data_IF_063900446197
#
_entry.id   IF_063900446197
#
_cell.length_a   1.000
_cell.length_b   1.000
_cell.length_c   1.000
_cell.angle_alpha   90.00
_cell.angle_beta   90.00
_cell.angle_gamma   90.00
#
_symmetry.space_group_name_H-M   'P 1'
#
loop_
_entity.id
_entity.type
_entity.pdbx_description
1 polymer ?
#
# COMPACT_ATOMS: atom_id res chain seq x y z
N UNK A 1 3.83 -11.03 6.44
CA UNK A 1 3.93 -10.00 7.32
C UNK A 1 2.37 -9.59 7.65
N UNK A 2 0.75 -9.25 7.01
CA UNK A 2 -0.42 -9.26 7.37
C UNK A 2 -0.85 -9.90 8.07
N UNK A 3 -0.57 -11.24 8.41
CA UNK A 3 -1.20 -12.35 9.34
C UNK A 3 -0.08 -12.11 10.50
N UNK A 4 1.20 -12.22 10.19
CA UNK A 4 1.74 -11.80 11.05
C UNK A 4 1.53 -10.74 12.22
N UNK A 5 1.32 -9.63 11.31
CA UNK A 5 0.79 -8.33 12.37
C UNK A 5 -0.69 -8.71 12.88
N UNK A 6 -1.62 -9.95 12.82
CA UNK A 6 -3.04 -9.90 13.46
C UNK A 6 -3.53 -9.64 12.78
N UNK A 7 -3.60 -9.05 11.52
CA UNK A 7 -4.81 -8.85 10.49
C UNK A 7 -4.50 -10.02 9.47
N UNK A 8 -6.17 -10.37 9.38
CA UNK A 8 -6.49 -10.59 8.66
C UNK A 8 -6.49 -10.49 6.85
N UNK A 9 -5.85 -11.60 5.93
CA UNK A 9 -5.62 -11.36 4.88
C UNK A 9 -6.64 -11.31 4.14
N UNK A 10 -7.15 -10.74 3.32
CA UNK A 10 -8.11 -10.40 2.47
C UNK A 10 -8.20 -10.99 0.97
N UNK A 11 -7.09 -10.91 0.65
CA UNK A 11 -6.61 -11.37 -0.43
C UNK A 11 -5.76 -13.19 -0.10
N UNK A 12 -6.36 -14.43 -0.72
CA UNK A 12 -5.64 -15.58 -0.59
C UNK A 12 -5.50 -15.62 -2.16
N UNK A 13 -3.85 -16.23 -2.56
CA UNK A 13 -3.25 -16.42 -3.76
C UNK A 13 -4.51 -17.11 -5.23
N UNK A 14 -5.40 -17.73 -4.47
CA UNK A 14 -6.98 -17.83 -5.43
C UNK A 14 -7.34 -16.97 -5.98
N UNK A 15 -7.40 -15.70 -5.78
CA UNK A 15 -8.20 -14.55 -6.22
C UNK A 15 -7.86 -14.25 -7.39
N UNK A 16 -6.65 -14.17 -8.05
CA UNK A 16 -6.18 -13.82 -9.06
C UNK A 16 -6.42 -15.18 -10.37
N UNK A 17 -7.12 -16.26 -10.02
CA UNK A 17 -7.68 -17.29 -11.25
C UNK A 17 -8.23 -16.57 -12.03
N UNK A 18 -9.27 -15.12 -11.84
CA UNK A 18 -10.43 -14.63 -12.09
C UNK A 18 -9.90 -13.38 -12.72
N UNK A 19 -8.90 -12.80 -13.16
CA UNK A 19 -8.78 -11.68 -13.52
C UNK A 19 -8.89 -11.40 -15.25
N UNK A 20 -9.97 -10.91 -15.26
CA UNK A 20 -9.90 -10.51 -17.03
C UNK A 20 -9.04 -10.94 -17.44
N UNK A 21 -8.96 -10.90 -18.99
CA UNK A 21 -7.52 -10.73 -19.77
C UNK A 21 -8.01 -9.56 -20.50
N UNK A 22 -7.02 -8.51 -19.74
CA UNK A 22 -6.94 -7.22 -20.11
C UNK A 22 -6.00 -6.70 -21.06
N UNK A 23 -6.49 -6.56 -22.52
CA UNK A 23 -6.14 -5.96 -23.59
C UNK A 23 -4.28 -5.16 -23.41
N UNK A 24 -3.70 -5.24 -23.14
CA UNK A 24 -2.45 -4.72 -23.25
C UNK A 24 -2.25 -4.24 -24.68
N UNK A 25 -1.52 -2.96 -24.45
CA UNK A 25 -1.38 -1.69 -25.79
C UNK A 25 0.00 -2.71 -25.94
N UNK A 26 0.13 -3.41 -27.43
CA UNK A 26 1.46 -4.07 -27.76
C UNK A 26 2.49 -3.17 -27.96
N UNK A 27 2.65 -2.33 -27.84
CA UNK A 27 3.64 -1.02 -27.99
C UNK A 27 3.72 -0.86 -26.87
N UNK A 28 3.16 -0.99 -25.48
CA UNK A 28 3.66 -0.52 -24.24
C UNK A 28 5.60 -1.62 -23.65
N UNK A 29 6.11 -0.37 -23.06
CA UNK A 29 7.58 -0.89 -22.26
C UNK A 29 7.03 -1.44 -21.33
N UNK A 30 8.03 -2.69 -20.69
CA UNK A 30 7.95 -3.46 -19.96
C UNK A 30 7.42 -2.56 -18.43
N UNK A 31 8.55 -1.52 -18.19
CA UNK A 31 7.88 -0.77 -17.03
C UNK A 31 6.51 -0.43 -16.81
N UNK A 32 5.76 0.47 -18.01
CA UNK A 32 4.42 0.61 -18.52
C UNK A 32 3.28 -0.66 -18.01
N UNK A 33 4.39 -2.08 -18.78
CA UNK A 33 3.13 -3.49 -18.70
C UNK A 33 3.10 -3.36 -16.43
N UNK A 34 4.18 -3.15 -16.06
CA UNK A 34 4.25 -3.31 -14.42
C UNK A 34 3.24 -1.96 -14.06
N UNK A 35 3.83 -0.90 -14.42
CA UNK A 35 2.26 0.03 -13.99
C UNK A 35 0.49 -0.23 -14.10
N UNK A 36 0.41 -0.96 -15.30
CA UNK A 36 -0.86 -1.53 -15.84
C UNK A 36 -1.23 -2.38 -14.80
N UNK A 37 0.22 -3.90 -14.92
CA UNK A 37 -0.50 -4.47 -14.00
C UNK A 37 -0.64 -4.37 -12.44
N UNK A 38 -0.11 -3.42 -11.95
CA UNK A 38 -0.05 -2.95 -10.53
C UNK A 38 -1.72 -2.61 -10.61
N UNK A 39 -1.72 -1.02 -11.35
CA UNK A 39 -3.56 -0.68 -11.20
C UNK A 39 -4.72 -1.50 -11.42
N UNK A 40 -4.54 -2.44 -12.55
CA UNK A 40 -5.38 -3.27 -12.45
C UNK A 40 -5.81 -4.51 -11.16
N UNK A 41 -4.17 -4.62 -10.61
CA UNK A 41 -5.00 -5.57 -8.77
C UNK A 41 -5.72 -4.55 -8.28
N UNK A 42 -4.71 -3.33 -8.14
CA UNK A 42 -5.61 -2.44 -7.07
C UNK A 42 -6.71 -2.16 -7.47
N UNK A 43 -7.83 -2.10 -8.29
CA UNK A 43 -8.77 -2.23 -8.68
C UNK A 43 -9.39 -3.36 -8.04
N UNK A 44 -8.82 -4.25 -9.22
CA UNK A 44 -9.92 -5.66 -8.52
C UNK A 44 -9.85 -5.43 -6.78
N UNK A 45 -8.90 -5.41 -6.54
CA UNK A 45 -8.47 -5.40 -5.06
C UNK A 45 -9.83 -4.73 -4.07
N UNK A 46 -9.74 -3.67 -4.69
CA UNK A 46 -11.07 -2.58 -4.22
C UNK A 46 -12.27 -3.07 -4.79
N UNK A 47 -12.78 -3.58 -5.75
CA UNK A 47 -13.80 -4.80 -6.03
C UNK A 47 -13.83 -5.59 -4.62
N UNK A 48 -13.13 -6.41 -4.15
CA UNK A 48 -13.09 -7.30 -3.23
C UNK A 48 -13.47 -6.38 -1.88
N UNK A 49 -13.21 -5.54 -1.67
CA UNK A 49 -13.21 -4.66 -0.22
C UNK A 49 -14.21 -4.04 -0.45
N UNK A 50 -15.31 -3.95 -1.51
CA UNK A 50 -16.34 -3.29 -2.34
C UNK A 50 -17.07 -4.36 -1.51
N UNK A 51 -16.96 -6.05 -1.86
CA UNK A 51 -17.71 -7.08 -2.31
C UNK A 51 -17.85 -7.49 -0.69
N UNK A 52 -16.50 -7.90 0.18
CA UNK A 52 -16.96 -8.12 1.49
C UNK A 52 -17.48 -7.18 2.61
N UNK A 53 -17.59 -5.89 2.12
CA UNK A 53 -18.35 -4.79 3.10
C UNK A 53 -17.70 -4.82 4.45
N UNK A 54 -16.10 -4.88 4.24
CA UNK A 54 -15.50 -5.04 4.69
C UNK A 54 -14.11 -3.57 5.22
N UNK A 55 -13.37 -2.84 5.54
CA UNK A 55 -12.54 -2.21 5.94
C UNK A 55 -11.18 -2.81 5.35
N UNK A 56 -10.11 -2.26 5.18
CA UNK A 56 -9.29 -3.57 4.25
C UNK A 56 -7.75 -2.41 4.44
N UNK A 57 -6.54 -3.01 5.08
CA UNK A 57 -5.10 -2.79 5.09
C UNK A 57 -4.95 -3.84 4.22
N UNK A 58 -4.15 -3.09 3.33
CA UNK A 58 -3.31 -3.55 1.95
C UNK A 58 -2.01 -2.82 2.03
N UNK A 59 -1.40 -4.16 1.56
CA UNK A 59 0.12 -4.49 1.70
C UNK A 59 0.58 -4.91 0.55
N UNK A 60 1.22 -4.84 -0.18
CA UNK A 60 2.21 -5.01 -1.99
C UNK A 60 3.27 -6.27 -1.08
N UNK A 61 3.39 -6.74 -1.84
CA UNK A 61 4.59 -8.10 -1.95
C UNK A 61 6.02 -7.71 -1.02
N UNK A 62 6.40 -6.42 -1.62
CA UNK A 62 7.66 -5.70 -1.86
C UNK A 62 7.73 -5.00 -0.37
N UNK A 63 7.43 -4.88 0.53
CA UNK A 63 7.36 -4.38 2.10
C UNK A 63 8.29 -4.63 3.27
N UNK A 64 8.71 -4.08 3.66
CA UNK A 64 9.25 -4.10 5.11
C UNK A 64 9.09 -3.31 6.06
N UNK A 65 8.93 -3.85 7.46
CA UNK A 65 8.98 -2.66 8.53
C UNK A 65 10.05 -2.32 9.17
N UNK A 66 10.81 -0.82 9.39
CA UNK A 66 11.67 -0.07 9.60
C UNK A 66 12.02 -0.02 10.88
N UNK A 67 10.44 -0.76 11.77
CA UNK A 67 10.82 -0.98 13.24
C UNK A 67 10.29 -2.60 13.93
N UNK A 68 10.42 -2.33 14.97
CA UNK A 68 9.82 -3.84 15.67
C UNK A 68 8.35 -3.85 15.25
N UNK A 69 8.08 -5.20 15.10
CA UNK A 69 7.03 -5.13 14.50
C UNK A 69 5.22 -4.91 15.61
N UNK A 70 5.91 -5.43 16.83
CA UNK A 70 4.62 -4.97 17.71
C UNK A 70 4.56 -3.14 17.79
N UNK A 71 5.73 -2.61 17.41
CA UNK A 71 5.57 -1.16 18.03
C UNK A 71 4.97 -0.70 16.12
N UNK A 72 5.43 -1.13 15.22
CA UNK A 72 4.89 -0.88 13.86
C UNK A 72 3.25 -1.29 13.75
N UNK A 73 2.75 -2.45 14.57
CA UNK A 73 1.47 -2.77 15.21
C UNK A 73 0.22 -1.78 15.22
N UNK A 74 1.18 -1.36 16.78
CA UNK A 74 0.64 -0.23 17.78
C UNK A 74 0.22 0.55 16.90
N UNK A 75 1.37 1.54 16.32
CA UNK A 75 1.53 2.73 15.46
C UNK A 75 0.38 2.52 14.77
N UNK A 76 0.14 1.31 13.61
CA UNK A 76 -0.87 1.51 12.87
C UNK A 76 -2.32 1.35 13.72
N UNK A 77 -1.96 0.61 14.21
CA UNK A 77 -3.79 0.98 15.33
C UNK A 77 -4.07 2.17 16.06
N UNK A 78 -2.75 3.04 16.32
CA UNK A 78 -3.71 4.08 16.69
C UNK A 78 -3.62 5.58 15.50
N UNK A 79 -2.61 5.09 14.58
CA UNK A 79 -3.24 5.60 13.11
C UNK A 79 -4.65 5.88 13.07
N UNK A 80 -5.12 4.18 12.66
CA UNK A 80 -6.23 3.75 12.17
C UNK A 80 -7.71 4.79 13.29
N UNK A 81 -7.27 4.17 14.50
CA UNK A 81 -7.92 4.88 15.57
C UNK A 81 -8.21 6.51 15.42
N UNK A 82 -7.24 7.42 14.97
CA UNK A 82 -7.58 8.72 15.37
C UNK A 82 -7.32 9.47 13.56
N UNK A 83 -7.41 8.40 12.53
CA UNK A 83 -7.93 8.54 11.05
C UNK A 83 -9.06 7.88 10.60
N UNK A 84 -10.09 7.68 11.54
CA UNK A 84 -11.56 6.60 11.11
C UNK A 84 -11.84 7.00 10.26
N UNK A 85 -11.87 8.46 10.37
CA UNK A 85 -13.25 9.15 9.65
C UNK A 85 -12.69 9.43 7.90
N UNK A 86 -11.47 9.15 7.62
CA UNK A 86 -10.60 9.36 6.57
C UNK A 86 -10.80 7.87 5.76
N UNK A 87 -11.10 8.46 4.21
CA UNK A 87 -11.63 7.28 3.33
C UNK A 87 -10.15 6.34 2.87
N UNK A 88 -9.47 6.38 3.00
CA UNK A 88 -7.96 6.48 2.28
C UNK A 88 -6.98 6.89 3.56
N UNK A 89 -5.89 6.25 4.24
CA UNK A 89 -4.54 6.35 5.17
C UNK A 89 -3.78 5.46 4.26
N UNK A 90 -2.89 6.78 4.01
CA UNK A 90 -1.04 5.72 3.68
C UNK A 90 -0.55 5.07 4.74
N UNK A 91 -0.01 4.12 5.07
CA UNK A 91 0.24 3.35 5.67
C UNK A 91 1.94 3.54 5.96
N UNK A 92 2.87 3.46 4.00
CA UNK A 92 3.80 3.64 3.76
C UNK A 92 4.65 4.72 3.32
N UNK A 93 6.06 4.31 3.26
CA UNK A 93 6.81 5.68 2.50
C UNK A 93 7.77 5.29 1.80
N UNK A 94 8.13 6.11 0.39
CA UNK A 94 9.32 5.46 0.10
C UNK A 94 10.22 6.70 -0.05
N UNK A 95 11.70 5.99 0.63
CA UNK A 95 13.02 7.43 0.73
C UNK A 95 12.64 7.68 1.36
N UNK A 96 13.67 8.86 1.42
CA UNK A 96 12.84 10.36 2.37
C UNK A 96 12.03 11.46 1.28
N UNK A 97 10.64 10.83 0.81
CA UNK A 97 9.99 11.44 0.07
C UNK A 97 8.53 11.59 0.83
N UNK A 98 7.52 12.14 0.92
CA UNK A 98 6.43 12.28 1.39
C UNK A 98 5.25 11.74 0.01
N UNK A 99 6.13 10.85 -0.19
CA UNK A 99 4.81 10.60 -1.24
C UNK A 99 4.26 9.52 -0.87
N UNK A 100 2.79 9.48 -1.25
CA UNK A 100 1.86 9.00 -1.32
C UNK A 100 1.74 7.81 -1.93
N UNK A 101 1.93 6.58 -1.22
CA UNK A 101 2.62 5.00 -2.05
C UNK A 101 1.22 3.96 -2.26
N UNK A 102 1.38 3.31 -2.88
CA UNK A 102 0.65 2.27 -3.04
C UNK A 102 0.89 1.00 -2.72
N UNK A 103 1.65 0.72 -1.90
CA UNK A 103 2.82 -0.60 -1.21
C UNK A 103 1.89 -0.82 0.40
N UNK A 104 1.61 0.42 0.64
CA UNK A 104 0.85 0.40 2.20
C UNK A 104 -0.09 1.34 2.47
N UNK A 105 -1.45 0.99 2.70
CA UNK A 105 -2.24 1.91 3.22
C UNK A 105 -3.40 1.13 3.76
N UNK A 106 -4.16 1.83 4.49
CA UNK A 106 -5.97 1.31 4.94
C UNK A 106 -7.09 2.14 3.78
N UNK A 107 -7.85 1.54 3.53
CA UNK A 107 -9.52 2.07 3.13
C UNK A 107 -10.42 1.86 3.28
N UNK A 108 -11.53 2.68 3.39
CA UNK A 108 -12.71 1.92 3.55
C UNK A 108 -14.14 1.45 2.60
N UNK A 109 -14.67 0.63 3.07
CA UNK A 109 -15.69 -0.15 1.66
C UNK A 109 -16.05 1.67 1.09
N UNK A 110 -16.36 2.88 1.54
CA UNK A 110 -16.69 3.72 0.96
C UNK A 110 -15.48 4.28 -0.16
N UNK A 111 -14.25 4.52 0.37
CA UNK A 111 -13.19 5.10 -0.16
C UNK A 111 -12.72 3.96 -1.23
N UNK A 112 -13.08 2.87 -1.19
CA UNK A 112 -12.75 1.54 -2.38
C UNK A 112 -13.58 2.09 -3.48
N UNK A 113 -15.25 2.60 -2.75
CA UNK A 113 -16.19 2.70 -4.02
C UNK A 113 -16.07 3.82 -4.92
N UNK A 114 -15.30 4.80 -4.30
CA UNK A 114 -15.00 6.36 -4.88
C UNK A 114 -13.56 6.25 -5.44
N UNK A 115 -12.41 5.31 -5.33
CA UNK A 115 -11.86 5.04 -6.44
C UNK A 115 -11.73 3.84 -7.35
N UNK A 116 -12.80 3.11 -7.26
CA UNK A 116 -13.27 2.20 -8.55
C UNK A 116 -14.40 2.71 -9.00
N UNK A 117 -15.26 3.76 -8.91
CA UNK A 117 -16.05 4.53 -9.90
C UNK A 117 -16.08 5.52 -10.46
N UNK A 118 -14.47 6.17 -9.91
CA UNK A 118 -13.49 7.00 -10.72
C UNK A 118 -12.51 6.56 -11.62
N UNK A 119 -12.63 5.58 -12.46
CA UNK A 119 -11.65 4.93 -13.19
C UNK A 119 -11.39 5.25 -14.20
N UNK A 120 -11.74 6.69 -14.48
CA UNK A 120 -11.51 7.63 -15.56
C UNK A 120 -9.89 7.97 -15.08
N UNK A 121 -8.96 7.28 -16.60
CA UNK A 121 -7.67 7.41 -16.08
C UNK A 121 -6.84 6.37 -15.91
N UNK A 122 -7.36 4.97 -15.32
CA UNK A 122 -6.77 4.18 -14.66
C UNK A 122 -7.01 3.08 -16.38
N UNK A 123 -5.98 2.15 -16.66
CA UNK A 123 -4.46 1.98 -16.39
C UNK A 123 -3.42 2.98 -17.06
N UNK A 124 -4.09 4.11 -17.19
CA UNK A 124 -3.33 5.48 -18.36
C UNK A 124 -2.10 5.70 -17.25
N UNK A 125 -2.99 6.03 -16.04
CA UNK A 125 -1.44 6.84 -15.00
C UNK A 125 -1.54 5.47 -14.02
N UNK A 126 -0.11 5.89 -13.39
CA UNK A 126 0.57 5.21 -12.30
C UNK A 126 -0.41 5.50 -10.93
N UNK A 127 -0.73 4.09 -10.57
CA UNK A 127 -1.97 4.08 -9.20
C UNK A 127 -1.52 4.62 -7.88
N UNK A 128 -0.09 4.79 -7.81
CA UNK A 128 0.16 6.27 -6.78
C UNK A 128 -0.19 7.16 -7.40
N UNK A 129 -0.03 8.10 -8.50
CA UNK A 129 -0.34 9.21 -8.99
C UNK A 129 -1.83 9.26 -9.27
N UNK A 130 -2.81 8.13 -9.53
CA UNK A 130 -4.24 8.35 -9.46
C UNK A 130 -5.18 8.48 -7.82
N UNK A 131 -4.52 7.42 -6.84
CA UNK A 131 -4.61 7.81 -5.66
C UNK A 131 -4.62 9.08 -5.09
N UNK A 132 -3.44 10.05 -5.25
CA UNK A 132 -2.62 11.37 -4.84
C UNK A 132 -4.12 11.81 -5.55
N UNK A 133 -4.24 12.08 -6.50
CA UNK A 133 -5.30 12.94 -7.29
C UNK A 133 -6.53 12.70 -7.07
N UNK A 134 -6.80 11.52 -6.78
CA UNK A 134 -7.88 11.66 -6.07
C UNK A 134 -8.31 11.75 -4.25
N UNK A 135 -7.13 11.77 -3.80
CA UNK A 135 -6.58 12.90 -2.26
C UNK A 135 -7.06 14.43 -2.77
N UNK A 136 -5.91 14.69 -3.89
CA UNK A 136 -6.09 15.94 -3.86
C UNK A 136 -6.97 17.19 -4.63
N UNK A 137 -7.64 16.30 -5.12
CA UNK A 137 -9.33 16.63 -5.51
C UNK A 137 -9.82 16.67 -4.88
N UNK A 138 -10.09 16.50 -3.41
CA UNK A 138 -11.01 15.91 -2.28
C UNK A 138 -12.06 14.97 -2.30
N UNK A 139 -11.95 14.17 -3.88
CA UNK A 139 -13.03 12.92 -3.83
C UNK A 139 -13.06 11.74 -2.84
N UNK A 140 -11.26 11.61 -2.79
CA UNK A 140 -11.40 10.88 -1.45
C UNK A 140 -10.87 11.61 -0.40
N UNK A 141 -11.22 11.48 0.94
CA UNK A 141 -10.71 12.22 2.17
C UNK A 141 -9.33 11.17 2.84
N UNK A 142 -8.33 11.81 2.62
CA UNK A 142 -6.99 10.61 2.66
C UNK A 142 -6.22 11.22 4.21
N UNK A 143 -5.48 10.45 4.64
CA UNK A 143 -4.87 11.08 5.73
C UNK A 143 -3.08 10.15 5.50
N UNK A 144 -2.22 10.31 6.65
CA UNK A 144 -1.31 9.75 6.82
C UNK A 144 -0.67 9.41 8.21
N UNK A 145 -0.08 8.21 7.88
CA UNK A 145 0.79 7.49 9.21
C UNK A 145 1.96 8.62 9.69
N UNK A 146 1.93 8.52 10.95
CA UNK A 146 2.87 9.52 11.53
C UNK A 146 4.26 9.22 11.11
N UNK A 147 5.19 9.63 11.04
CA UNK A 147 6.33 9.52 10.26
C UNK A 147 7.26 8.93 11.91
N UNK A 148 8.16 7.61 11.13
CA UNK A 148 8.97 7.25 12.33
C UNK A 148 10.30 7.46 12.58
N UNK A 149 10.17 8.09 13.71
CA UNK A 149 11.96 8.45 13.92
C UNK A 149 13.33 7.42 13.85
N UNK A 150 13.29 7.70 12.45
CA UNK A 150 15.33 6.76 12.11
C UNK A 150 16.54 7.27 13.52
N UNK A 151 17.28 7.24 13.62
CA UNK A 151 18.40 7.82 14.55
C UNK A 151 19.16 7.82 13.74
N UNK A 152 19.53 8.63 12.64
CA UNK A 152 20.50 9.09 11.92
C UNK A 152 19.72 9.80 10.41
N UNK A 153 18.57 9.86 10.30
CA UNK A 153 18.08 10.25 8.48
C UNK A 153 16.76 10.58 8.55
N UNK A 154 16.91 12.12 8.56
CA UNK A 154 15.24 13.10 8.10
C UNK A 154 14.24 11.74 8.24
N UNK A 155 13.07 12.52 9.09
CA UNK A 155 11.24 12.41 9.08
C UNK A 155 11.23 11.68 8.25
N UNK A 156 10.57 10.25 8.16
CA UNK A 156 10.20 9.04 6.85
C UNK A 156 8.89 8.93 7.48
N UNK A 157 7.76 9.33 6.58
CA UNK A 157 6.15 9.49 6.66
C UNK A 157 5.85 8.08 6.45
N UNK A 158 5.62 7.65 7.51
CA UNK A 158 5.09 6.03 7.37
C UNK A 158 5.39 4.84 8.06
N UNK A 159 4.72 3.71 8.77
CA UNK A 159 5.52 2.58 9.35
C UNK A 159 5.94 1.69 7.91
N UNK A 160 6.02 1.06 7.24
CA UNK A 160 6.07 0.77 6.15
C UNK A 160 7.07 0.62 4.88
N UNK A 161 7.91 0.34 4.72
CA UNK A 161 8.71 0.64 3.41
C UNK A 161 8.60 -0.01 2.49
N UNK A 162 8.88 0.50 1.11
CA UNK A 162 8.83 -0.65 0.25
C UNK A 162 10.64 -0.94 -0.26
N UNK A 163 10.62 -1.53 -0.12
CA UNK A 163 11.87 -2.71 -0.24
C UNK A 163 12.38 -2.60 -2.02
N UNK A 164 12.99 -2.28 -2.65
CA UNK A 164 13.00 -2.18 -3.86
C UNK A 164 13.56 -3.71 -4.34
N UNK A 165 13.08 -4.75 -5.32
CA UNK A 165 13.53 -5.73 -5.96
C UNK A 165 15.21 -5.97 -5.98
N UNK A 166 16.03 -4.54 -6.58
CA UNK A 166 16.95 -4.91 -6.86
C UNK A 166 18.19 -4.65 -5.38
N UNK A 167 17.52 -4.16 -4.03
CA UNK A 167 17.75 -4.23 -3.14
C UNK A 167 17.51 -5.16 -2.00
N UNK A 168 16.57 -6.06 -2.31
CA UNK A 168 15.80 -7.03 -1.79
C UNK A 168 16.74 -8.16 -1.21
N UNK A 169 17.75 -8.76 -1.65
CA UNK A 169 18.85 -9.36 -1.49
C UNK A 169 19.94 -8.77 -0.39
N UNK A 170 19.96 -7.81 -0.04
CA UNK A 170 20.81 -7.39 0.62
C UNK A 170 19.87 -6.47 2.29
N UNK A 171 18.34 -5.71 1.62
CA UNK A 171 18.02 -4.72 2.63
C UNK A 171 17.15 -5.90 3.93
N UNK A 172 16.59 -7.22 2.82
CA UNK A 172 16.32 -8.69 3.59
C UNK A 172 17.39 -9.07 5.04
N UNK A 173 18.65 -9.23 4.39
CA UNK A 173 19.48 -9.96 5.18
C UNK A 173 19.69 -8.89 5.82
N UNK A 174 20.01 -7.75 6.27
CA UNK A 174 20.26 -6.52 6.96
C UNK A 174 18.54 -6.08 8.42
N UNK A 175 17.82 -6.25 7.34
CA UNK A 175 16.49 -6.42 8.58
C UNK A 175 16.53 -7.74 9.13
N UNK A 176 16.78 -8.87 8.65
CA UNK A 176 16.50 -10.00 9.73
C UNK A 176 17.54 -10.02 10.71
N UNK A 177 19.35 -9.18 10.20
CA UNK A 177 19.88 -9.10 11.66
C UNK A 177 19.47 -8.12 12.69
N UNK A 178 19.16 -7.32 12.43
CA UNK A 178 18.46 -6.10 13.26
C UNK A 178 17.18 -6.51 14.31
N UNK A 179 16.84 -8.26 13.25
CA UNK A 179 15.56 -8.28 14.32
C UNK A 179 16.14 -9.73 15.39
N UNK A 180 17.64 -10.41 14.94
CA UNK A 180 18.27 -11.22 15.60
C UNK A 180 18.86 -10.43 16.71
N UNK A 181 19.69 -8.92 16.71
CA UNK A 181 20.21 -8.96 17.78
C UNK A 181 19.55 -8.21 18.73
N UNK A 182 17.95 -8.12 18.65
CA UNK A 182 17.31 -7.41 20.04
C UNK A 182 15.97 -8.41 20.32
N UNK A 183 16.08 -9.68 20.30
CA UNK A 183 15.71 -10.72 20.90
C UNK A 183 16.70 -11.48 21.92
#
# INVERSE_FOLDING_TARGET
LAAEMGYMPILSPAVFKHAQPHRFPLDASRERLGEIGCALAHRDLWGTVITSGEDAIVFEDDIALSIAKEKARNMINETLHNLREKDLIYLGYWGNSNFMTSHAYFITTGGARLLRNNEAGLPEVPVDQYMRTMCETGRVTCGHAPDVPNSAQTEMRGVVKQVNARTAKGDRARFQEVNQQRN
#
